data_IF_943854686518
#
_entry.id   IF_943854686518
#
_cell.length_a   1.000
_cell.length_b   1.000
_cell.length_c   1.000
_cell.angle_alpha   90.00
_cell.angle_beta   90.00
_cell.angle_gamma   90.00
#
_symmetry.space_group_name_H-M   'P 1'
#
loop_
_entity.id
_entity.type
_entity.pdbx_description
1 polymer ?
#
# COMPACT_ATOMS: atom_id res chain seq x y z
N UNK A 1 -10.74 -36.70 -13.89
CA UNK A 1 -9.05 -36.96 -14.05
C UNK A 1 -8.91 -35.59 -15.24
N UNK A 2 -8.69 -34.58 -14.72
CA UNK A 2 -8.64 -33.38 -16.05
C UNK A 2 -7.84 -32.93 -16.37
N UNK A 3 -7.58 -32.70 -17.75
CA UNK A 3 -6.21 -32.79 -19.08
C UNK A 3 -6.08 -31.54 -18.97
N UNK A 4 -4.68 -31.24 -18.79
CA UNK A 4 -3.72 -30.36 -19.14
C UNK A 4 -3.69 -29.58 -20.06
N UNK A 5 -4.46 -28.18 -20.51
CA UNK A 5 -3.87 -27.98 -21.98
C UNK A 5 -2.64 -27.49 -21.95
N UNK A 6 -1.78 -28.38 -22.85
CA UNK A 6 -0.17 -27.77 -23.59
C UNK A 6 -0.36 -26.44 -24.63
N UNK A 7 0.10 -25.34 -23.66
CA UNK A 7 0.33 -24.15 -24.64
C UNK A 7 1.40 -24.42 -25.62
N UNK A 8 0.73 -24.26 -26.89
CA UNK A 8 2.25 -24.25 -27.88
C UNK A 8 2.57 -22.85 -27.91
N UNK A 9 4.18 -22.02 -27.65
CA UNK A 9 4.75 -21.17 -28.15
C UNK A 9 4.63 -21.00 -29.74
N UNK A 10 4.21 -20.48 -30.28
CA UNK A 10 3.66 -19.85 -31.83
C UNK A 10 5.09 -18.46 -32.15
N UNK A 11 5.44 -17.90 -31.46
CA UNK A 11 6.52 -17.03 -32.00
C UNK A 11 7.24 -17.57 -33.00
N UNK A 12 8.07 -18.53 -32.54
CA UNK A 12 9.26 -19.02 -33.80
C UNK A 12 8.15 -18.64 -35.30
N UNK A 13 7.18 -19.30 -35.21
CA UNK A 13 6.39 -19.51 -36.12
C UNK A 13 6.05 -18.13 -37.20
N UNK A 14 5.47 -17.72 -36.20
CA UNK A 14 5.36 -15.85 -36.38
C UNK A 14 6.39 -15.39 -37.10
N UNK A 15 7.36 -15.55 -36.61
CA UNK A 15 8.69 -14.61 -36.27
C UNK A 15 9.36 -15.40 -38.29
N UNK A 16 9.29 -16.23 -38.16
CA UNK A 16 9.40 -17.14 -39.73
C UNK A 16 8.80 -16.43 -40.92
N UNK A 17 7.78 -16.54 -41.00
CA UNK A 17 6.08 -15.84 -41.62
C UNK A 17 6.71 -14.73 -41.99
N UNK A 18 6.89 -13.59 -40.51
CA UNK A 18 7.35 -12.58 -41.20
C UNK A 18 8.55 -12.13 -41.76
N UNK A 19 9.61 -12.77 -41.37
CA UNK A 19 10.75 -12.54 -42.16
C UNK A 19 10.54 -13.17 -43.90
N UNK A 20 9.52 -14.02 -44.29
CA UNK A 20 9.69 -14.36 -45.50
C UNK A 20 8.85 -13.51 -46.39
N UNK A 21 7.00 -12.89 -45.50
CA UNK A 21 6.70 -11.47 -46.00
C UNK A 21 6.99 -10.87 -46.72
N UNK A 22 8.60 -10.63 -45.52
CA UNK A 22 9.33 -9.28 -46.02
C UNK A 22 10.45 -9.53 -46.99
N UNK A 23 10.70 -10.84 -47.64
CA UNK A 23 11.52 -11.58 -48.56
C UNK A 23 10.96 -10.88 -50.00
N UNK A 24 9.55 -11.88 -49.65
CA UNK A 24 8.74 -11.52 -50.73
C UNK A 24 7.99 -10.32 -50.93
N UNK A 25 7.61 -9.52 -50.51
CA UNK A 25 7.26 -8.08 -50.74
C UNK A 25 8.37 -6.80 -51.29
N UNK A 26 8.85 -7.58 -51.54
CA UNK A 26 10.25 -6.25 -52.38
C UNK A 26 10.26 -5.06 -52.12
N UNK A 27 10.57 -4.75 -50.81
CA UNK A 27 11.44 -3.43 -50.74
C UNK A 27 12.60 -3.89 -49.42
N UNK A 28 13.56 -4.19 -49.98
CA UNK A 28 14.68 -4.98 -49.37
C UNK A 28 15.07 -3.72 -49.22
N UNK A 29 15.84 -2.67 -47.90
CA UNK A 29 17.08 -2.46 -47.52
C UNK A 29 16.94 -3.09 -46.40
N UNK A 30 18.29 -3.75 -46.83
CA UNK A 30 19.38 -4.38 -45.52
C UNK A 30 18.98 -4.06 -44.04
N UNK A 31 18.54 -4.50 -42.92
CA UNK A 31 18.24 -4.09 -41.59
C UNK A 31 20.17 -3.27 -41.80
N UNK A 32 20.68 -1.99 -40.69
CA UNK A 32 21.11 -1.98 -40.57
C UNK A 32 21.57 -2.82 -38.89
N UNK A 33 22.41 -3.15 -39.05
CA UNK A 33 22.80 -4.65 -37.39
C UNK A 33 22.97 -3.29 -36.51
N UNK A 34 21.79 -2.71 -35.73
CA UNK A 34 21.89 -2.21 -34.75
C UNK A 34 22.29 -3.32 -33.63
N UNK A 35 23.97 -3.00 -33.77
CA UNK A 35 24.53 -3.89 -32.50
C UNK A 35 24.79 -2.41 -31.25
N UNK A 36 23.35 -2.75 -30.66
CA UNK A 36 22.82 -2.10 -29.64
C UNK A 36 22.21 -2.71 -28.78
N UNK A 37 23.57 -3.66 -27.96
CA UNK A 37 23.58 -4.38 -26.78
C UNK A 37 22.80 -3.09 -25.82
N UNK A 38 22.38 -2.04 -25.90
CA UNK A 38 21.93 -0.89 -24.95
C UNK A 38 20.75 -1.48 -24.97
N UNK A 39 19.70 -1.27 -23.62
CA UNK A 39 18.72 -1.80 -23.32
C UNK A 39 18.04 -0.23 -24.05
N UNK A 40 17.17 -0.03 -25.35
CA UNK A 40 16.10 0.19 -25.46
C UNK A 40 15.67 1.41 -25.03
N UNK A 41 16.17 2.59 -24.75
CA UNK A 41 15.62 3.35 -23.76
C UNK A 41 14.33 3.46 -24.43
N UNK A 42 12.91 3.28 -24.10
CA UNK A 42 11.91 3.36 -23.98
C UNK A 42 11.43 4.50 -23.17
N UNK A 43 12.13 5.73 -23.14
CA UNK A 43 11.98 6.55 -22.08
C UNK A 43 12.14 8.11 -23.13
N UNK A 44 11.81 7.83 -24.44
CA UNK A 44 12.11 9.06 -24.95
C UNK A 44 11.09 9.79 -25.18
N UNK A 45 9.70 9.25 -25.22
CA UNK A 45 8.25 10.04 -25.03
C UNK A 45 7.07 9.50 -24.52
N UNK A 46 7.90 9.45 -23.51
CA UNK A 46 6.67 8.95 -22.41
C UNK A 46 5.39 10.54 -21.65
N UNK A 47 4.23 10.13 -22.07
CA UNK A 47 3.73 11.51 -22.16
C UNK A 47 3.29 11.76 -20.55
N UNK A 48 3.41 13.27 -20.55
CA UNK A 48 3.13 13.91 -18.77
C UNK A 48 2.31 13.24 -18.46
N UNK A 49 1.49 12.43 -18.55
CA UNK A 49 0.20 12.05 -18.19
C UNK A 49 1.16 10.73 -17.44
N UNK A 50 1.73 9.63 -18.34
CA UNK A 50 2.08 8.90 -18.12
C UNK A 50 3.37 8.64 -16.91
N UNK A 51 4.12 9.73 -17.20
CA UNK A 51 5.26 9.87 -15.90
C UNK A 51 4.38 10.44 -14.93
N UNK A 52 3.53 11.27 -14.48
CA UNK A 52 2.95 11.42 -13.44
C UNK A 52 1.99 10.04 -12.70
N UNK A 53 1.26 9.35 -13.48
CA UNK A 53 0.46 8.62 -13.05
C UNK A 53 1.34 7.22 -12.27
N UNK A 54 2.65 7.30 -13.10
CA UNK A 54 3.73 6.39 -12.61
C UNK A 54 4.32 6.76 -11.18
N UNK A 55 4.71 7.96 -11.12
CA UNK A 55 4.59 8.46 -9.91
C UNK A 55 4.14 8.13 -8.82
N UNK A 56 2.70 8.58 -9.32
CA UNK A 56 1.78 8.40 -8.18
C UNK A 56 1.48 6.86 -7.68
N UNK A 57 1.37 5.92 -8.42
CA UNK A 57 1.74 4.37 -8.64
C UNK A 57 2.37 4.12 -7.67
N UNK A 58 3.54 4.59 -7.88
CA UNK A 58 4.76 4.50 -7.18
C UNK A 58 4.27 4.96 -5.32
N UNK A 59 3.86 5.99 -4.93
CA UNK A 59 3.75 6.54 -3.93
C UNK A 59 2.70 5.84 -3.42
N UNK A 60 1.77 5.73 -3.67
CA UNK A 60 0.75 4.47 -3.65
C UNK A 60 1.02 3.55 -2.99
N UNK A 61 2.36 2.62 -3.26
CA UNK A 61 2.89 1.05 -3.00
C UNK A 61 3.76 1.55 -1.87
N UNK A 62 4.55 3.07 -1.65
CA UNK A 62 5.33 3.12 -1.05
C UNK A 62 3.99 3.63 0.69
N UNK A 63 3.58 4.32 0.16
CA UNK A 63 2.33 4.24 1.58
C UNK A 63 1.52 3.09 2.06
N UNK A 64 1.16 1.88 0.81
CA UNK A 64 1.07 0.46 1.98
C UNK A 64 1.80 0.11 2.38
N UNK A 65 3.08 -0.06 2.26
CA UNK A 65 4.34 -0.70 2.93
C UNK A 65 4.47 0.03 4.41
N UNK A 66 4.48 1.48 4.08
CA UNK A 66 4.04 2.66 5.78
C UNK A 66 2.60 2.13 6.58
N UNK A 67 1.84 1.73 6.13
CA UNK A 67 0.42 1.07 6.79
C UNK A 67 0.67 -0.10 7.33
N UNK A 68 1.54 -1.07 6.32
CA UNK A 68 2.09 -2.86 6.70
C UNK A 68 2.45 -2.54 8.06
N UNK A 69 3.87 -1.65 7.87
CA UNK A 69 4.41 -1.02 9.28
C UNK A 69 3.96 -0.75 10.39
N UNK A 70 3.39 0.12 10.26
CA UNK A 70 2.35 0.50 11.20
C UNK A 70 1.45 -0.40 11.71
N UNK A 71 0.26 -1.41 11.07
CA UNK A 71 0.04 -2.57 11.50
C UNK A 71 1.30 -3.37 11.98
N UNK A 72 2.42 -4.29 11.69
CA UNK A 72 3.14 -4.70 12.66
C UNK A 72 3.80 -4.40 13.82
N UNK A 73 3.57 -2.85 14.30
CA UNK A 73 4.14 -2.23 15.31
C UNK A 73 2.65 -1.93 16.03
N UNK A 74 1.78 -2.07 15.57
CA UNK A 74 0.13 -1.46 16.49
C UNK A 74 0.42 -3.30 16.74
N UNK A 75 0.28 -4.21 16.20
CA UNK A 75 0.60 -5.53 16.67
C UNK A 75 1.29 -6.04 17.85
N UNK A 76 2.77 -5.88 17.61
CA UNK A 76 4.02 -6.14 18.26
C UNK A 76 3.81 -4.82 19.78
N UNK A 77 3.57 -3.94 19.76
CA UNK A 77 3.22 -3.00 20.88
C UNK A 77 3.03 -4.09 22.45
N UNK A 78 4.05 -4.53 23.30
CA UNK A 78 4.18 -4.86 24.09
C UNK A 78 4.00 -3.91 25.42
N UNK A 79 3.53 -4.07 26.35
CA UNK A 79 2.97 -3.43 27.54
C UNK A 79 4.74 -2.82 28.27
N UNK A 80 5.73 -3.02 27.89
CA UNK A 80 7.01 -2.34 28.48
C UNK A 80 7.75 -1.53 27.30
N UNK A 81 7.43 -1.70 26.23
CA UNK A 81 7.90 -1.13 25.17
C UNK A 81 7.32 -0.18 24.52
N UNK A 82 7.12 1.39 25.04
CA UNK A 82 6.46 2.49 24.97
C UNK A 82 6.60 3.11 23.20
N UNK A 83 6.05 2.35 21.90
CA UNK A 83 6.65 2.38 20.50
C UNK A 83 5.08 3.73 20.43
N UNK A 84 4.54 4.30 21.26
CA UNK A 84 3.36 4.81 20.91
C UNK A 84 4.10 6.30 20.11
N UNK A 85 5.25 6.74 20.25
CA UNK A 85 6.27 8.24 19.34
C UNK A 85 6.10 7.25 17.69
N UNK A 86 6.51 6.14 17.75
CA UNK A 86 6.61 6.04 16.11
C UNK A 86 5.52 5.68 15.26
N UNK A 87 4.42 5.09 16.18
CA UNK A 87 3.20 5.47 16.17
C UNK A 87 2.49 6.29 15.44
N UNK A 88 2.86 7.67 16.05
CA UNK A 88 2.33 8.84 15.98
C UNK A 88 3.00 9.44 14.44
N UNK A 89 4.27 9.22 14.58
CA UNK A 89 5.04 9.32 13.51
C UNK A 89 4.50 8.46 12.47
N UNK A 90 4.62 7.49 12.00
CA UNK A 90 4.51 7.12 10.87
C UNK A 90 2.11 7.73 10.69
N UNK A 91 1.81 7.24 11.61
CA UNK A 91 0.60 7.84 11.22
C UNK A 91 0.87 9.34 10.21
N UNK A 92 1.17 10.19 11.23
CA UNK A 92 1.65 11.61 10.69
C UNK A 92 1.97 11.25 9.12
N UNK A 93 3.34 10.40 8.52
CA UNK A 93 3.59 9.70 7.25
C UNK A 93 2.33 9.79 6.62
N UNK A 94 1.24 9.05 6.75
CA UNK A 94 0.73 7.88 6.22
C UNK A 94 -0.30 9.33 5.65
N UNK A 95 -0.91 10.36 6.79
CA UNK A 95 -1.56 11.05 6.28
C UNK A 95 -1.24 12.59 5.40
N UNK A 96 0.41 12.80 5.72
CA UNK A 96 0.80 13.27 4.50
C UNK A 96 0.35 13.00 3.16
N UNK A 97 1.17 12.15 3.32
CA UNK A 97 1.34 10.89 1.85
C UNK A 97 0.13 11.06 1.10
N UNK A 98 -1.41 10.76 1.98
CA UNK A 98 -2.71 10.46 1.21
C UNK A 98 -3.11 11.69 0.60
N UNK A 99 -2.82 12.79 1.66
CA UNK A 99 -3.28 14.53 1.26
C UNK A 99 -2.70 14.57 -0.01
N UNK A 100 -0.81 14.59 -0.17
CA UNK A 100 0.01 14.54 -1.11
C UNK A 100 -0.75 13.49 -2.90
N UNK A 101 -0.98 12.19 -2.96
CA UNK A 101 -1.54 11.51 -3.36
C UNK A 101 -2.88 11.88 -4.07
N UNK A 102 -3.78 12.00 -3.19
CA UNK A 102 -5.36 13.18 -3.59
C UNK A 102 -4.58 14.02 -4.33
N UNK A 103 -4.04 15.57 -4.06
CA UNK A 103 -3.15 16.25 -5.39
C UNK A 103 -2.70 15.80 -6.19
N UNK A 104 -2.29 14.87 -6.23
CA UNK A 104 -1.56 14.31 -7.72
C UNK A 104 -2.03 13.42 -8.37
N UNK A 105 -3.48 13.01 -7.81
CA UNK A 105 -4.65 12.27 -8.69
C UNK A 105 -5.48 13.67 -9.20
N UNK A 106 -5.49 14.41 -8.62
CA UNK A 106 -6.94 15.83 -8.85
C UNK A 106 -5.82 16.59 -9.97
N UNK A 107 -4.49 16.20 -10.22
CA UNK A 107 -3.71 17.24 -11.00
C UNK A 107 -3.31 16.07 -12.44
N UNK A 108 -3.48 14.68 -11.91
CA UNK A 108 -3.69 13.70 -13.18
C UNK A 108 -4.81 13.91 -14.00
N UNK A 109 -6.19 13.89 -13.22
CA UNK A 109 -7.43 13.91 -13.85
C UNK A 109 -7.65 15.47 -14.88
N UNK A 110 -6.61 16.59 -14.03
CA UNK A 110 -6.51 17.71 -15.05
C UNK A 110 -5.86 17.33 -16.64
N UNK A 111 -4.86 16.68 -16.53
CA UNK A 111 -4.00 16.27 -17.54
C UNK A 111 -5.03 15.90 -18.15
N UNK A 112 -5.79 14.57 -17.93
CA UNK A 112 -6.31 13.55 -18.84
C UNK A 112 -7.78 15.16 -19.33
N UNK A 113 -8.07 16.04 -18.51
CA UNK A 113 -9.06 16.57 -19.27
C UNK A 113 -8.54 17.50 -19.90
N UNK A 114 -7.43 18.12 -20.02
CA UNK A 114 -6.76 18.65 -20.91
C UNK A 114 -6.50 18.12 -22.47
N UNK A 115 -6.20 16.66 -22.21
CA UNK A 115 -5.78 15.78 -23.33
C UNK A 115 -7.47 15.65 -24.21
N UNK A 116 -7.99 15.47 -23.79
CA UNK A 116 -9.46 15.41 -23.80
C UNK A 116 -9.84 16.27 -25.04
N UNK A 117 -9.82 17.66 -24.37
CA UNK A 117 -9.92 18.76 -24.70
C UNK A 117 -8.95 19.20 -26.18
N UNK A 118 -8.12 18.84 -26.25
CA UNK A 118 -7.17 18.99 -27.58
C UNK A 118 -7.67 18.54 -29.05
N UNK A 119 -8.82 17.35 -28.84
CA UNK A 119 -9.26 17.15 -29.54
C UNK A 119 -8.75 16.03 -30.68
N UNK A 120 -7.47 15.57 -30.63
CA UNK A 120 -6.43 15.16 -31.22
C UNK A 120 -6.53 13.22 -30.79
N UNK A 121 -7.45 13.05 -30.15
CA UNK A 121 -7.36 11.75 -29.11
C UNK A 121 -7.94 10.57 -30.00
N UNK A 122 -7.76 9.30 -29.95
CA UNK A 122 -8.06 7.98 -30.64
C UNK A 122 -9.48 8.08 -29.33
N UNK A 123 -10.40 7.48 -29.61
CA UNK A 123 -11.54 6.88 -28.44
C UNK A 123 -10.78 5.30 -27.54
N UNK A 124 -9.98 5.29 -27.71
CA UNK A 124 -8.75 3.71 -26.93
C UNK A 124 -8.24 4.72 -25.81
N UNK A 125 -7.70 5.97 -26.54
CA UNK A 125 -6.97 6.93 -25.57
C UNK A 125 -7.48 7.24 -24.20
N UNK A 126 -9.01 7.98 -24.39
CA UNK A 126 -9.65 8.52 -23.77
C UNK A 126 -9.93 7.11 -22.56
N UNK A 127 -10.35 5.91 -23.28
CA UNK A 127 -10.49 5.10 -22.31
C UNK A 127 -9.39 4.56 -21.36
N UNK A 128 -8.15 4.59 -22.05
CA UNK A 128 -6.83 3.90 -21.20
C UNK A 128 -6.51 4.87 -20.05
N UNK A 129 -6.83 6.76 -20.32
CA UNK A 129 -6.05 7.76 -19.72
C UNK A 129 -7.55 6.98 -18.20
N UNK A 130 -8.56 7.30 -18.63
CA UNK A 130 -9.87 7.23 -17.34
C UNK A 130 -9.35 5.71 -16.23
N UNK A 131 -9.45 4.87 -16.91
CA UNK A 131 -9.17 3.06 -16.70
C UNK A 131 -7.84 3.71 -15.67
N UNK A 132 -6.46 4.47 -15.83
CA UNK A 132 -5.45 4.70 -15.19
C UNK A 132 -6.15 5.53 -14.07
N UNK A 133 -6.53 6.71 -13.83
CA UNK A 133 -7.06 7.57 -13.35
C UNK A 133 -8.14 6.61 -12.64
N UNK A 134 -9.26 5.96 -12.77
CA UNK A 134 -10.28 4.91 -11.83
C UNK A 134 -8.81 3.78 -10.93
N UNK A 135 -8.13 3.07 -11.81
CA UNK A 135 -7.19 2.39 -11.10
C UNK A 135 -6.47 2.98 -9.64
N UNK A 136 -5.82 4.34 -9.61
CA UNK A 136 -4.88 4.73 -9.09
C UNK A 136 -5.81 5.46 -7.64
N UNK A 137 -6.94 5.68 -8.39
CA UNK A 137 -8.57 6.42 -7.15
C UNK A 137 -8.57 4.67 -6.49
N UNK A 138 -9.06 4.14 -6.64
CA UNK A 138 -9.08 2.85 -6.20
C UNK A 138 -8.37 2.32 -5.36
N UNK A 139 -7.23 2.23 -5.77
CA UNK A 139 -5.77 2.10 -4.85
C UNK A 139 -4.96 2.63 -3.53
N UNK A 140 -5.53 4.31 -3.79
CA UNK A 140 -5.61 5.54 -3.18
C UNK A 140 -6.49 4.65 -1.82
N UNK A 141 -7.88 4.68 -2.17
CA UNK A 141 -8.79 4.21 -1.42
C UNK A 141 -9.03 3.15 -0.59
N UNK A 142 -8.20 2.07 -0.88
CA UNK A 142 -7.71 0.86 -0.17
C UNK A 142 -6.97 1.11 0.65
N UNK A 143 -6.17 2.17 0.53
CA UNK A 143 -5.00 2.63 1.56
C UNK A 143 -5.73 3.34 2.72
N UNK A 144 -6.36 4.07 1.94
CA UNK A 144 -6.85 5.13 3.13
C UNK A 144 -8.09 4.50 4.60
N UNK A 145 -8.90 3.28 3.48
CA UNK A 145 -9.57 2.05 4.17
C UNK A 145 -8.55 1.70 5.35
N UNK A 146 -7.64 0.81 4.72
CA UNK A 146 -6.75 0.07 5.18
C UNK A 146 -5.98 0.92 6.79
N UNK A 147 -5.67 2.17 6.99
CA UNK A 147 -5.42 3.18 7.07
C UNK A 147 -6.24 3.35 8.86
N UNK A 148 -7.87 3.54 8.45
CA UNK A 148 -8.76 4.02 9.20
C UNK A 148 -8.60 2.75 10.13
N UNK A 149 -8.95 1.61 9.27
CA UNK A 149 -9.30 0.31 9.99
C UNK A 149 -7.81 -0.34 11.32
N UNK A 150 -6.87 0.37 11.08
CA UNK A 150 -5.86 0.39 11.91
C UNK A 150 -5.59 1.46 12.93
N UNK A 151 -5.58 2.34 12.53
CA UNK A 151 -6.53 3.57 13.58
C UNK A 151 -7.16 3.04 14.50
N UNK A 152 -8.47 2.68 14.15
CA UNK A 152 -9.18 2.23 14.86
C UNK A 152 -9.01 0.71 15.83
N UNK A 153 -8.25 -0.12 15.90
CA UNK A 153 -7.51 -0.95 16.04
C UNK A 153 -6.72 -0.79 17.46
N UNK A 154 -5.60 0.66 17.14
CA UNK A 154 -4.91 1.37 17.92
C UNK A 154 -5.24 2.01 19.19
N UNK A 155 -6.89 2.43 18.68
CA UNK A 155 -7.31 3.60 19.83
C UNK A 155 -8.05 2.32 21.23
N UNK A 156 -8.75 1.07 20.06
CA UNK A 156 -8.95 -0.08 20.89
C UNK A 156 -7.90 -0.90 22.18
N UNK A 157 -6.75 -0.81 21.52
CA UNK A 157 -6.15 -1.43 22.45
C UNK A 157 -5.13 -0.59 23.48
N UNK A 158 -5.03 0.72 23.10
CA UNK A 158 -4.93 1.89 24.42
C UNK A 158 -6.40 1.44 25.30
N UNK A 159 -7.32 2.11 24.90
CA UNK A 159 -8.34 1.97 25.66
C UNK A 159 -8.48 0.75 26.88
N UNK A 160 -8.04 -0.50 26.49
CA UNK A 160 -8.26 -1.99 27.15
C UNK A 160 -7.17 -1.81 27.71
N UNK A 161 -5.91 -1.40 27.62
CA UNK A 161 -4.97 -0.99 28.48
C UNK A 161 -4.63 0.28 29.71
N UNK A 162 -6.03 1.00 29.27
CA UNK A 162 -6.53 1.94 30.58
C UNK A 162 -7.11 1.67 32.01
N UNK A 163 -7.38 0.52 31.98
CA UNK A 163 -7.88 -0.08 33.24
C UNK A 163 -7.12 -0.50 34.51
N UNK A 164 -5.66 -0.42 33.75
CA UNK A 164 -4.64 -1.11 35.11
C UNK A 164 -4.39 0.49 35.98
N UNK A 165 -4.62 1.91 35.28
CA UNK A 165 -4.46 2.89 36.44
C UNK A 165 -5.40 3.63 36.99
N UNK A 166 -5.99 2.68 37.95
CA UNK A 166 -7.36 2.81 38.91
C UNK A 166 -5.87 2.93 39.66
N UNK A 167 -5.95 3.13 40.90
CA UNK A 167 -4.99 2.82 41.92
C UNK A 167 -6.56 1.48 42.89
N UNK A 168 -5.82 0.55 43.49
CA UNK A 168 -6.56 0.47 44.07
C UNK A 168 -7.71 1.48 45.18
N UNK A 169 -8.84 1.42 44.82
CA UNK A 169 -9.29 1.83 46.43
C UNK A 169 -9.22 1.33 47.26
N UNK A 170 -8.45 1.54 48.24
CA UNK A 170 -7.57 1.52 49.41
C UNK A 170 -9.28 0.99 51.07
N UNK A 171 -9.98 -0.30 50.24
CA UNK A 171 -10.38 -0.72 51.47
C UNK A 171 -9.51 -1.70 52.11
N UNK A 172 -8.99 -1.42 52.95
CA UNK A 172 -8.55 -1.61 54.22
C UNK A 172 -9.02 -2.44 55.10
N UNK A 173 -9.12 -3.70 54.29
CA UNK A 173 -9.81 -4.97 54.77
C UNK A 173 -8.44 -5.95 55.32
N UNK A 174 -7.71 -6.47 56.23
CA UNK A 174 -6.58 -7.02 56.59
C UNK A 174 -6.48 -8.14 56.33
N UNK A 175 -5.25 -9.08 55.25
CA UNK A 175 -6.20 -10.52 55.01
C UNK A 175 -6.27 -11.15 55.87
N UNK A 176 -6.70 -12.46 55.66
CA UNK A 176 -7.90 -13.20 56.62
C UNK A 176 -6.65 -13.90 57.50
N UNK A 177 -5.47 -14.09 57.74
CA UNK A 177 -4.85 -14.67 58.61
C UNK A 177 -3.89 -13.24 59.83
N UNK A 178 -4.43 -12.40 59.73
CA UNK A 178 -4.15 -11.28 60.92
C UNK A 178 -5.07 -11.54 61.71
N UNK A 179 -5.74 -12.12 62.15
CA UNK A 179 -6.90 -12.03 63.15
C UNK A 179 -6.99 -13.72 63.92
N UNK A 180 -5.28 -13.86 64.28
CA UNK A 180 -5.01 -15.00 65.24
C UNK A 180 -3.98 -14.54 66.20
N UNK A 181 -4.02 -13.67 67.30
CA UNK A 181 -2.82 -13.71 68.48
C UNK A 181 -3.31 -12.92 69.51
N UNK A 182 -4.42 -13.09 69.91
CA UNK A 182 -4.28 -12.64 71.29
C UNK A 182 -5.22 -13.57 72.06
N UNK A 183 -5.23 -14.97 72.15
CA UNK A 183 -5.60 -15.96 73.40
C UNK A 183 -4.76 -16.11 74.09
N UNK A 184 -4.85 -15.46 75.27
CA UNK A 184 -4.99 -16.15 76.67
C UNK A 184 -3.65 -16.10 77.50
N UNK A 185 -2.81 -15.46 78.42
CA UNK A 185 -2.41 -15.95 79.40
C UNK A 185 -2.89 -15.64 80.76
N UNK A 186 -3.20 -17.05 81.08
CA UNK A 186 -3.59 -16.96 82.85
C UNK A 186 -4.54 -16.39 83.85
N UNK A 187 -5.83 -16.68 84.29
CA UNK A 187 -5.94 -17.97 84.91
C UNK A 187 -5.66 -17.42 86.55
N UNK A 188 -6.37 -16.85 87.45
CA UNK A 188 -6.86 -16.81 89.10
C UNK A 188 -5.37 -17.37 89.51
N UNK A 189 -5.01 -16.71 91.09
CA UNK A 189 -5.52 -17.07 91.76
C UNK A 189 -5.23 -15.51 92.85
#
# INVERSE_FOLDING_TARGET
>A
MAAAATFRDRTSEFVSLSNTLRRVGGNALPPLQSQSNDPISVSLDRSEFNKKASRIGLHIHQTSQKIDRLSNLTKRSSIFDDRSKENEELTAWIKNDITGLNVAISDLQTLQNMEIADGNYSGDRVVHLTTVCDDLKNRLMNNIKAHENRKQLFSTVVSRENPLKEPPNTVTEPPPWSSSAERNLQSSV
#
